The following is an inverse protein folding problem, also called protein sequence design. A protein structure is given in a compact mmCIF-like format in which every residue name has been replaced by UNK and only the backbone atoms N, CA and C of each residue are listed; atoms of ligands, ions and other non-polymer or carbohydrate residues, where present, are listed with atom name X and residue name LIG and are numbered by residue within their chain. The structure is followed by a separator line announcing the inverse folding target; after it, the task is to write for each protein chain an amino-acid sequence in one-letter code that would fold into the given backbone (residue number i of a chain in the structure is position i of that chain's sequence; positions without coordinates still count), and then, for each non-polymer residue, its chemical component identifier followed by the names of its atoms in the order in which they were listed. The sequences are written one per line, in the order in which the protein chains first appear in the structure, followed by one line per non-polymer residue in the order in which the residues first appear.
data_IF_164644044623
#
_entry.id   IF_164644044623
#
_cell.length_a   1.000
_cell.length_b   1.000
_cell.length_c   1.000
_cell.angle_alpha   90.00
_cell.angle_beta   90.00
_cell.angle_gamma   90.00
#
_symmetry.space_group_name_H-M   'P 1'
#
loop_
_entity.id
_entity.type
_entity.pdbx_description
1 polymer ?
#
# COMPACT_ATOMS: atom_id res chain seq x y z
N UNK A 1 -10.85 -12.60 -0.43
CA UNK A 1 -9.54 -13.06 -1.62
C UNK A 1 -8.71 -12.22 -0.06
N UNK A 2 -7.35 -13.04 -0.26
CA UNK A 2 -5.97 -12.54 0.53
C UNK A 2 -5.54 -11.45 0.24
N UNK A 3 -5.39 -10.70 1.51
CA UNK A 3 -5.20 -9.21 1.17
C UNK A 3 -3.43 -9.43 0.19
N UNK A 4 -2.80 -10.04 0.45
CA UNK A 4 -1.38 -10.12 -0.39
C UNK A 4 -2.01 -10.51 -1.83
N UNK A 5 -2.87 -11.13 -2.15
CA UNK A 5 -3.24 -11.29 -3.40
C UNK A 5 -3.85 -10.12 -4.56
N UNK A 6 -4.84 -9.69 -3.36
CA UNK A 6 -5.24 -8.15 -4.36
C UNK A 6 -4.17 -6.80 -4.20
N UNK A 7 -2.94 -6.92 -2.92
CA UNK A 7 -2.11 -6.06 -4.02
C UNK A 7 -1.55 -6.70 -5.05
N UNK A 8 -1.31 -7.63 -5.13
CA UNK A 8 -0.59 -8.48 -6.59
C UNK A 8 -1.51 -8.00 -8.06
N UNK A 9 -2.77 -8.10 -7.83
CA UNK A 9 -3.57 -7.73 -8.66
C UNK A 9 -3.67 -6.04 -9.46
N UNK A 10 -3.09 -5.48 -7.90
CA UNK A 10 -3.44 -3.92 -8.19
C UNK A 10 -1.73 -3.77 -8.82
N UNK A 11 -0.75 -3.88 -8.43
CA UNK A 11 0.24 -4.20 -9.20
C UNK A 11 0.21 -4.52 -11.12
N UNK A 12 -0.32 -5.22 -10.93
CA UNK A 12 -0.65 -5.86 -12.32
C UNK A 12 -1.01 -4.63 -13.49
N UNK A 13 -2.64 -4.01 -13.00
CA UNK A 13 -3.21 -3.31 -13.44
C UNK A 13 -2.37 -1.84 -13.54
N UNK A 14 -1.82 -1.65 -12.52
CA UNK A 14 -0.42 -0.17 -12.55
C UNK A 14 0.40 -0.50 -13.51
N UNK A 15 1.14 -1.70 -13.77
CA UNK A 15 2.15 -1.91 -15.11
C UNK A 15 1.87 -1.90 -16.09
N UNK A 16 0.12 -2.90 -16.49
CA UNK A 16 -0.40 -2.47 -17.70
C UNK A 16 -0.38 -1.00 -17.93
N UNK A 17 -1.04 -0.07 -17.12
CA UNK A 17 -1.21 1.22 -17.49
C UNK A 17 0.04 2.20 -18.19
N UNK A 18 0.92 1.76 -17.16
CA UNK A 18 2.38 2.04 -17.22
C UNK A 18 3.15 2.02 -19.21
N UNK A 19 2.27 0.41 -18.84
CA UNK A 19 2.94 0.06 -20.47
C UNK A 19 2.11 0.93 -21.56
N UNK A 20 0.98 0.72 -21.21
CA UNK A 20 0.39 1.69 -21.93
C UNK A 20 0.74 3.28 -22.09
N UNK A 21 1.09 3.62 -21.10
CA UNK A 21 1.64 5.09 -20.79
C UNK A 21 3.31 5.02 -21.51
N UNK A 22 3.81 3.96 -21.55
CA UNK A 22 5.02 4.09 -21.86
C UNK A 22 5.56 3.77 -23.22
N UNK A 23 4.58 3.21 -23.99
CA UNK A 23 4.46 2.71 -25.34
C UNK A 23 4.88 3.69 -26.36
N UNK A 24 4.14 4.55 -26.76
CA UNK A 24 4.08 5.88 -27.36
C UNK A 24 5.11 6.75 -27.50
N UNK A 25 6.18 6.63 -26.01
CA UNK A 25 7.46 7.32 -25.80
C UNK A 25 8.55 6.59 -25.85
N UNK A 26 8.35 5.14 -25.95
CA UNK A 26 9.69 4.54 -26.60
C UNK A 26 10.35 4.37 -27.86
N UNK A 27 11.15 3.82 -27.90
CA UNK A 27 11.89 3.64 -29.40
C UNK A 27 11.34 2.55 -30.08
N UNK A 28 11.48 3.05 -31.73
CA UNK A 28 10.73 2.18 -32.10
C UNK A 28 11.72 0.49 -32.57
N UNK A 29 10.38 -0.64 -31.55
CA UNK A 29 11.24 -1.57 -31.72
C UNK A 29 11.49 -2.27 -30.37
N UNK A 30 11.28 -1.46 -29.07
CA UNK A 30 11.25 -1.94 -27.99
C UNK A 30 9.44 -1.88 -27.54
N UNK A 31 9.06 -3.32 -27.62
CA UNK A 31 8.50 -4.00 -26.87
C UNK A 31 8.19 -4.01 -25.39
N UNK A 32 7.02 -3.86 -24.81
CA UNK A 32 7.28 -3.91 -23.13
C UNK A 32 6.23 -5.02 -22.87
N UNK A 33 6.09 -6.04 -22.08
CA UNK A 33 5.14 -6.80 -21.78
C UNK A 33 4.12 -5.96 -21.03
N UNK A 34 2.57 -6.05 -20.92
CA UNK A 34 1.94 -5.65 -19.74
C UNK A 34 1.28 -6.22 -19.20
N UNK A 35 1.81 -7.86 -19.23
CA UNK A 35 1.64 -8.84 -18.22
C UNK A 35 2.87 -9.48 -18.05
N UNK A 36 2.72 -9.73 -16.60
CA UNK A 36 3.83 -10.77 -15.93
C UNK A 36 3.29 -12.70 -16.57
N UNK A 37 3.60 -12.57 -17.69
CA UNK A 37 3.95 -13.94 -18.18
C UNK A 37 5.02 -14.71 -18.19
N UNK A 38 4.74 -16.01 -18.20
CA UNK A 38 6.02 -16.82 -17.95
C UNK A 38 7.11 -16.24 -19.26
N UNK A 39 8.27 -16.63 -19.02
CA UNK A 39 9.60 -16.09 -19.79
C UNK A 39 9.83 -14.78 -20.09
N UNK A 40 8.54 -13.79 -19.40
CA UNK A 40 8.82 -12.28 -20.04
C UNK A 40 10.01 -11.47 -20.07
N UNK A 41 10.50 -11.10 -20.55
CA UNK A 41 11.55 -10.71 -20.58
C UNK A 41 11.67 -8.91 -19.63
N UNK A 42 12.80 -9.42 -18.85
CA UNK A 42 13.00 -8.07 -17.92
C UNK A 42 13.07 -7.07 -18.28
N UNK A 43 12.34 -6.10 -17.37
CA UNK A 43 12.55 -4.49 -18.32
C UNK A 43 13.42 -3.73 -17.41
N UNK A 44 14.51 -3.62 -18.36
CA UNK A 44 15.61 -2.89 -18.28
C UNK A 44 15.33 -1.53 -17.10
N UNK A 45 16.36 -1.26 -16.56
CA UNK A 45 16.61 -0.41 -15.35
C UNK A 45 16.23 1.08 -15.31
N UNK A 46 16.18 1.50 -16.83
CA UNK A 46 15.90 3.10 -17.36
C UNK A 46 14.07 3.12 -17.31
N UNK A 47 13.27 1.83 -17.57
CA UNK A 47 11.91 1.20 -17.76
C UNK A 47 11.19 1.01 -16.23
N UNK A 48 12.15 1.07 -15.49
CA UNK A 48 11.99 -0.10 -14.10
C UNK A 48 11.81 1.67 -13.15
N UNK A 49 12.67 2.56 -13.07
CA UNK A 49 13.30 3.84 -13.14
C UNK A 49 11.72 4.91 -13.94
N UNK A 50 11.41 4.56 -15.04
CA UNK A 50 10.26 5.51 -15.20
C UNK A 50 8.95 5.31 -14.69
N UNK A 51 9.00 3.44 -14.45
CA UNK A 51 7.64 3.40 -14.08
C UNK A 51 7.47 3.62 -12.69
N UNK A 52 8.36 3.68 -11.61
CA UNK A 52 8.65 4.14 -10.47
C UNK A 52 8.12 5.85 -10.61
N UNK A 53 8.63 6.59 -11.37
CA UNK A 53 8.14 8.24 -11.65
C UNK A 53 6.65 8.46 -11.52
N UNK A 54 6.54 7.57 -12.41
CA UNK A 54 5.03 7.44 -12.95
C UNK A 54 3.99 7.30 -12.20
N UNK A 55 4.30 6.00 -11.39
CA UNK A 55 3.83 5.80 -9.89
C UNK A 55 3.33 6.65 -8.97
N UNK A 56 4.75 7.22 -8.36
CA UNK A 56 4.70 8.65 -7.56
C UNK A 56 4.10 9.85 -8.28
N UNK A 57 3.65 10.29 -9.63
CA UNK A 57 2.93 10.83 -9.86
C UNK A 57 1.62 10.53 -10.40
N UNK A 58 0.97 9.79 -10.54
CA UNK A 58 -0.36 8.80 -10.63
C UNK A 58 -0.77 8.95 -9.73
N UNK A 59 -0.46 8.01 -8.69
CA UNK A 59 -0.91 7.35 -7.31
C UNK A 59 -1.23 8.58 -6.28
N UNK A 60 -2.51 8.92 -6.01
CA UNK A 60 -2.63 9.92 -4.88
C UNK A 60 -2.91 9.06 -4.05
N UNK A 61 -1.90 9.62 -2.67
CA UNK A 61 -2.20 8.86 -1.39
C UNK A 61 -3.66 9.44 -0.59
N UNK A 62 -3.26 9.22 1.05
CA UNK A 62 -4.58 9.17 1.65
C UNK A 62 -5.47 10.53 1.33
N UNK A 63 -6.21 11.16 1.30
CA UNK A 63 -7.22 12.39 1.58
C UNK A 63 -6.66 13.36 -0.38
N UNK A 64 -6.24 12.87 -0.90
CA UNK A 64 -5.88 13.73 -2.53
C UNK A 64 -4.07 14.06 -2.15
N UNK A 65 -3.69 13.80 -0.82
CA UNK A 65 -2.38 14.02 -1.14
C UNK A 65 -1.67 13.56 -1.66
N UNK A 66 -0.19 13.94 -2.08
CA UNK A 66 0.56 12.72 -2.94
C UNK A 66 1.04 11.81 -1.81
N UNK A 67 1.50 11.07 -2.72
CA UNK A 67 2.12 9.44 -2.11
C UNK A 67 3.24 9.87 -0.51
N UNK A 68 2.71 8.76 0.14
CA UNK A 68 3.83 8.55 0.57
C UNK A 68 5.41 7.50 0.64
N UNK A 69 6.32 7.86 0.95
CA UNK A 69 7.76 7.26 0.53
C UNK A 69 7.50 5.91 0.90
N UNK A 70 6.91 5.70 2.25
CA UNK A 70 6.72 4.24 2.35
C UNK A 70 5.67 3.30 1.86
N UNK A 71 4.58 4.21 1.05
CA UNK A 71 3.59 3.16 0.48
C UNK A 71 4.38 2.90 -0.94
N UNK A 72 4.80 4.06 -1.44
CA UNK A 72 5.72 4.15 -2.84
C UNK A 72 6.76 2.86 -3.00
N UNK A 73 7.55 2.59 -1.69
CA UNK A 73 8.49 1.59 -1.23
C UNK A 73 7.37 0.41 -1.11
N UNK A 74 6.49 0.23 -1.21
CA UNK A 74 5.59 -1.43 -1.15
C UNK A 74 5.12 -1.40 -2.13
N UNK A 75 5.17 -0.41 -3.27
CA UNK A 75 4.57 -1.16 -4.31
C UNK A 75 5.28 -1.55 -5.12
N UNK A 76 6.96 -1.19 -4.99
CA UNK A 76 8.10 -1.33 -5.49
C UNK A 76 8.59 -2.81 -4.82
N UNK A 77 8.67 -2.97 -3.76
CA UNK A 77 8.90 -4.23 -3.04
C UNK A 77 8.22 -5.44 -3.84
N UNK A 78 6.49 -5.08 -4.09
CA UNK A 78 5.81 -6.06 -4.63
C UNK A 78 5.93 -6.02 -5.84
N UNK A 79 6.13 -4.99 -6.68
CA UNK A 79 6.39 -5.14 -8.31
C UNK A 79 7.78 -6.54 -8.63
N UNK A 80 8.60 -6.12 -7.50
CA UNK A 80 10.20 -7.10 -7.63
C UNK A 80 9.76 -8.40 -7.08
N UNK A 81 8.66 -8.57 -6.45
CA UNK A 81 8.34 -9.97 -5.79
C UNK A 81 7.13 -10.78 -6.87
N UNK A 82 6.93 -9.97 -7.61
CA UNK A 82 5.65 -10.08 -9.04
C UNK A 82 6.49 -11.33 -10.28
N UNK A 83 7.41 -10.52 -10.21
CA UNK A 83 8.42 -11.37 -11.73
C UNK A 83 8.64 -12.64 -11.18
N UNK A 84 9.30 -12.59 -10.25
CA UNK A 84 9.88 -14.59 -10.04
C UNK A 84 8.52 -15.23 -9.77
N UNK A 85 7.44 -14.56 -9.19
CA UNK A 85 6.16 -15.42 -9.11
C UNK A 85 5.62 -15.40 -10.33
N UNK A 86 5.71 -15.00 -11.49
CA UNK A 86 4.20 -14.85 -12.20
C UNK A 86 5.15 -14.88 -13.44
N UNK A 87 6.00 -14.23 -13.66
CA UNK A 87 6.98 -14.67 -14.94
C UNK A 87 7.82 -15.83 -15.02
N UNK A 88 8.53 -15.96 -13.48
CA UNK A 88 9.53 -17.26 -13.25
C UNK A 88 10.98 -16.59 -14.13
N UNK A 89 11.02 -15.52 -13.67
CA UNK A 89 12.46 -14.65 -14.37
C UNK A 89 13.05 -14.46 -12.52
N UNK A 90 14.70 -14.73 -12.85
CA UNK A 90 15.65 -14.08 -12.12
C UNK A 90 15.22 -12.66 -12.32
N UNK A 91 15.14 -11.78 -11.20
CA UNK A 91 15.61 -10.34 -10.87
C UNK A 91 17.00 -10.31 -10.05
N UNK A 92 17.60 -9.73 -11.15
CA UNK A 92 19.13 -9.36 -10.46
C UNK A 92 19.10 -8.79 -9.04
N UNK A 93 20.04 -8.82 -8.10
CA UNK A 93 20.41 -7.92 -7.29
C UNK A 93 20.57 -6.31 -7.22
N UNK A 94 21.59 -6.07 -8.38
CA UNK A 94 21.90 -4.70 -9.31
C UNK A 94 20.10 -4.09 -9.56
N UNK A 95 19.79 -4.89 -10.28
CA UNK A 95 18.53 -3.80 -10.87
C UNK A 95 18.06 -3.33 -9.15
N UNK A 96 17.82 -4.66 -8.73
CA UNK A 96 16.83 -3.79 -7.31
C UNK A 96 17.45 -2.78 -6.64
N UNK A 97 19.26 -3.09 -6.39
CA UNK A 97 19.28 -2.39 -5.60
C UNK A 97 19.74 -0.69 -5.98
N UNK A 98 20.36 -0.81 -7.69
CA UNK A 98 20.25 0.32 -8.15
C UNK A 98 18.85 1.41 -8.68
N UNK A 99 17.61 0.62 -8.29
CA UNK A 99 16.50 1.08 -7.99
C UNK A 99 16.06 1.70 -6.85
N UNK A 100 16.20 0.89 -5.80
CA UNK A 100 16.21 1.53 -4.11
C UNK A 100 17.61 2.76 -4.08
N UNK A 101 18.32 2.50 -5.13
CA UNK A 101 19.48 3.94 -4.77
C UNK A 101 18.75 5.17 -5.95
N UNK A 102 18.20 4.98 -6.63
CA UNK A 102 17.34 5.77 -7.39
C UNK A 102 15.83 6.42 -6.73
N UNK A 103 15.49 5.73 -5.86
CA UNK A 103 14.24 6.47 -5.26
C UNK A 103 14.20 6.94 -4.10
N UNK A 104 15.97 6.97 -3.36
CA UNK A 104 16.27 7.91 -2.88
C UNK A 104 17.18 9.26 -3.33
N UNK A 105 17.43 9.14 -4.92
CA UNK A 105 18.37 10.17 -5.16
C UNK A 105 17.56 11.64 -5.32
N UNK A 106 18.35 12.61 -4.97
CA UNK A 106 18.11 14.00 -5.23
C UNK A 106 17.25 14.10 -6.79
N UNK A 107 17.62 13.45 -7.66
CA UNK A 107 16.84 13.78 -9.05
C UNK A 107 15.48 13.15 -8.80
N UNK A 108 15.60 12.25 -7.73
CA UNK A 108 14.01 11.24 -7.88
C UNK A 108 13.03 12.29 -6.77
N UNK A 109 13.62 13.14 -5.94
CA UNK A 109 12.68 13.60 -4.69
C UNK A 109 13.01 14.77 -5.13
N UNK A 110 13.62 15.60 -5.80
CA UNK A 110 13.27 17.06 -6.82
C UNK A 110 12.05 16.58 -7.57
N UNK A 111 11.92 15.73 -8.43
CA UNK A 111 10.67 15.60 -9.44
C UNK A 111 9.49 14.70 -8.86
N UNK A 112 9.60 14.68 -6.93
CA UNK A 112 8.28 14.32 -6.58
C UNK A 112 7.78 15.11 -5.13
N UNK A 113 7.00 15.68 -5.19
CA UNK A 113 6.37 16.33 -3.81
C UNK A 113 6.02 15.16 -2.74
N UNK A 114 6.73 13.91 -2.39
CA UNK A 114 6.07 13.12 -1.36
C UNK A 114 6.41 14.09 -0.31
N UNK A 115 4.95 12.87 0.23
CA UNK A 115 4.48 13.55 1.68
C UNK A 115 5.13 13.04 2.32
N UNK A 116 6.42 13.38 3.00
CA UNK A 116 7.89 12.63 3.78
C UNK A 116 7.48 13.48 5.13
N UNK A 117 6.18 14.29 5.69
CA UNK A 117 5.71 14.48 6.94
C UNK A 117 5.40 13.51 7.16
N UNK A 118 5.68 12.96 8.38
CA UNK A 118 4.63 11.71 9.30
C UNK A 118 3.73 12.73 9.74
N UNK A 119 2.47 12.53 9.09
CA UNK A 119 1.05 12.67 9.38
C UNK A 119 1.55 12.95 10.72
N UNK A 120 0.86 14.05 11.86
CA UNK A 120 0.88 14.46 13.06
C UNK A 120 -0.32 13.03 13.49
N UNK A 121 0.06 11.77 14.14
CA UNK A 121 -0.83 10.92 14.76
C UNK A 121 -1.92 11.48 15.78
N UNK A 122 -2.59 11.93 15.47
CA UNK A 122 -3.99 12.33 16.46
C UNK A 122 -4.32 11.37 16.97
N UNK A 123 -3.81 11.27 18.45
CA UNK A 123 -4.39 10.82 19.49
C UNK A 123 -5.33 10.68 19.84
N UNK A 124 -6.59 9.94 19.97
CA UNK A 124 -8.25 10.04 20.70
C UNK A 124 -7.32 10.44 22.08
N UNK A 125 -8.14 11.27 22.55
CA UNK A 125 -8.04 11.68 24.26
C UNK A 125 -9.40 11.01 24.86
N UNK A 126 -9.42 10.94 26.17
CA UNK A 126 -9.77 10.27 26.71
C UNK A 126 -11.47 10.76 26.42
N UNK A 127 -11.93 12.15 26.28
CA UNK A 127 -13.16 12.44 25.94
C UNK A 127 -13.38 11.47 24.30
N UNK A 128 -12.60 11.36 23.74
CA UNK A 128 -12.96 10.89 22.47
C UNK A 128 -14.07 9.29 23.05
N UNK A 129 -12.88 8.84 24.03
CA UNK A 129 -13.10 7.72 24.04
C UNK A 129 -14.74 7.70 24.91
N UNK A 130 -15.35 8.47 25.78
CA UNK A 130 -16.54 8.83 26.43
C UNK A 130 -17.48 9.04 25.63
N UNK A 131 -17.51 9.62 24.25
CA UNK A 131 -17.96 10.76 23.58
C UNK A 131 -18.39 8.79 22.70
N UNK A 132 -17.23 8.21 22.35
CA UNK A 132 -17.33 7.07 21.23
C UNK A 132 -18.51 5.54 22.53
N UNK A 133 -18.41 5.62 23.70
CA UNK A 133 -19.01 5.11 24.89
C UNK A 133 -20.40 5.31 24.94
N UNK A 134 -20.46 6.67 25.03
CA UNK A 134 -21.53 7.34 25.47
C UNK A 134 -23.02 7.36 24.11
N UNK A 135 -21.89 7.19 22.82
CA UNK A 135 -22.52 7.27 22.14
C UNK A 135 -23.14 5.60 21.29
N UNK A 136 -22.11 4.38 21.72
CA UNK A 136 -22.47 3.23 21.67
C UNK A 136 -24.10 3.01 22.63
N UNK A 137 -24.03 3.54 23.50
CA UNK A 137 -25.13 3.32 24.73
C UNK A 137 -26.50 3.91 24.46
N UNK A 138 -26.36 5.33 23.79
CA UNK A 138 -27.52 5.65 23.14
C UNK A 138 -28.04 5.51 21.57
N UNK A 139 -27.36 4.71 21.16
CA UNK A 139 -27.67 4.36 19.79
C UNK A 139 -28.67 3.38 19.73
N UNK A 140 -29.85 3.41 19.32
CA UNK A 140 -30.76 2.51 18.85
C UNK A 140 -31.07 1.30 17.69
N UNK A 141 -30.15 1.87 16.89
CA UNK A 141 -30.89 1.43 15.55
C UNK A 141 -29.15 0.39 14.93
N UNK A 142 -27.96 0.58 15.45
CA UNK A 142 -27.00 -0.05 15.20
C UNK A 142 -26.86 -1.36 16.45
N UNK A 143 -26.53 -0.67 17.64
CA UNK A 143 -26.63 -1.49 18.24
C UNK A 143 -28.06 -2.07 19.37
N UNK A 144 -28.50 -3.22 18.46
CA UNK A 144 -29.73 -3.35 19.01
C UNK A 144 -29.83 -3.68 20.28
N UNK A 145 -28.80 -4.45 20.67
CA UNK A 145 -28.79 -5.38 22.09
C UNK A 145 -28.46 -4.30 23.26
N UNK A 146 -28.56 -4.79 23.92
CA UNK A 146 -27.74 -4.14 25.71
C UNK A 146 -26.15 -5.38 25.66
N UNK A 147 -26.47 -6.48 25.47
CA UNK A 147 -25.36 -7.30 25.47
C UNK A 147 -23.92 -6.74 23.84
N UNK A 148 -25.02 -6.74 22.90
CA UNK A 148 -23.46 -5.75 21.89
C UNK A 148 -23.32 -4.64 22.13
N UNK A 149 -23.70 -3.79 23.10
CA UNK A 149 -23.55 -2.89 23.71
C UNK A 149 -22.61 -2.85 24.55
N UNK A 150 -22.47 -3.60 25.21
CA UNK A 150 -21.67 -4.16 26.60
C UNK A 150 -20.24 -4.51 25.57
N UNK A 151 -20.59 -5.74 25.10
CA UNK A 151 -19.25 -6.43 24.27
C UNK A 151 -18.43 -5.11 23.37
N UNK A 152 -19.01 -4.31 22.39
CA UNK A 152 -18.26 -3.31 21.91
C UNK A 152 -17.90 -2.10 23.08
N UNK A 153 -18.05 -1.88 23.83
CA UNK A 153 -17.37 -0.90 24.80
C UNK A 153 -16.59 -1.69 25.91
N UNK A 154 -16.34 -3.38 26.03
CA UNK A 154 -15.45 -3.76 26.65
C UNK A 154 -13.96 -3.94 25.43
N UNK A 155 -14.70 -4.10 24.16
CA UNK A 155 -13.48 -4.31 23.16
C UNK A 155 -12.76 -3.15 23.05
N UNK A 156 -13.43 -2.06 23.28
CA UNK A 156 -12.97 -0.60 22.89
C UNK A 156 -12.05 -0.44 24.43
N UNK A 157 -12.28 -0.55 25.54
CA UNK A 157 -11.64 -0.62 26.38
C UNK A 157 -10.37 -1.42 26.37
N UNK A 158 -10.51 -2.36 25.95
CA UNK A 158 -9.43 -3.78 25.61
C UNK A 158 -8.30 -3.18 24.55
N UNK A 159 -9.00 -2.66 23.45
CA UNK A 159 -7.71 -1.55 22.54
C UNK A 159 -7.04 -0.47 22.93
N UNK A 160 -7.72 0.36 24.22
CA UNK A 160 -6.77 1.11 25.05
C UNK A 160 -6.57 0.91 25.56
N UNK A 161 -6.58 0.11 26.29
CA UNK A 161 -5.71 -0.18 27.65
C UNK A 161 -4.54 -0.98 26.86
N UNK A 162 -4.69 -2.44 25.92
CA UNK A 162 -3.54 -3.20 25.46
C UNK A 162 -2.92 -2.83 24.19
N UNK A 163 -3.34 -1.44 23.76
CA UNK A 163 -2.48 -1.32 22.77
C UNK A 163 -2.31 -2.36 21.52
N UNK A 164 -2.94 -3.16 21.61
CA UNK A 164 -2.96 -4.59 21.03
C UNK A 164 -3.70 -3.97 19.25
N UNK A 165 -3.22 -4.48 18.37
CA UNK A 165 -3.72 -4.88 17.47
C UNK A 165 -5.53 -5.37 17.32
N UNK A 166 -6.31 -5.05 16.46
CA UNK A 166 -7.60 -5.54 16.44
C UNK A 166 -7.86 -7.09 15.85
N UNK A 167 -6.68 -7.56 15.08
CA UNK A 167 -6.87 -9.00 14.49
C UNK A 167 -5.91 -9.63 15.96
N UNK A 168 -4.88 -9.09 16.72
CA UNK A 168 -4.16 -10.03 17.68
C UNK A 168 -5.72 -10.59 18.31
N UNK A 169 -6.03 -9.77 19.41
CA UNK A 169 -7.39 -9.55 20.25
C UNK A 169 -8.56 -10.92 19.81
N UNK A 170 -9.08 -10.73 18.60
CA UNK A 170 -9.78 -11.58 18.16
C UNK A 170 -9.29 -13.09 17.52
N UNK A 171 -8.02 -13.23 17.51
CA UNK A 171 -7.37 -14.99 17.27
C UNK A 171 -7.21 -15.36 18.56
N UNK A 172 -6.69 -14.23 20.00
CA UNK A 172 -6.02 -15.04 21.20
C UNK A 172 -7.69 -15.65 22.05
N UNK A 173 -9.10 -15.57 21.30
CA UNK A 173 -10.16 -16.16 21.91
C UNK A 173 -10.68 -17.48 20.52
N UNK A 174 -9.44 -17.54 19.76
CA UNK A 174 -10.20 -18.38 19.34
C UNK A 174 -8.79 -20.04 19.34
N UNK A 175 -7.82 -19.76 20.13
CA UNK A 175 -7.10 -21.09 20.79
C UNK A 175 -7.31 -21.17 22.12
#
# INVERSE_FOLDING_TARGET
MPPTVACHGRIKTLWAEYVEYATPKLNPGVTLDAEFKRGMRLPDQKTVKGFIQWLATTLKGRLRKNITYNNLQFYFRTFFALIPRYALVYVPSELRLSTLAYSVSEEFMSFINLTNSPAKKIYANVVDGDIIIGFIWRDKQRFRTNRLRIQCVYTLNIFTIGSERPGAVLVSEMV
#
